data_IF_001936191990
#
_entry.id   IF_001936191990
#
_cell.length_a   1.000
_cell.length_b   1.000
_cell.length_c   1.000
_cell.angle_alpha   90.00
_cell.angle_beta   90.00
_cell.angle_gamma   90.00
#
_symmetry.space_group_name_H-M   'P 1'
#
loop_
_entity.id
_entity.type
_entity.pdbx_description
1 polymer ?
#
# COMPACT_ATOMS: atom_id res chain seq x y z
N UNK A 1 -11.45 4.18 10.02
CA UNK A 1 -11.63 4.25 8.56
C UNK A 1 -11.24 2.91 8.17
N UNK A 2 -11.84 1.94 8.80
CA UNK A 2 -11.91 0.53 8.26
C UNK A 2 -12.95 -0.46 8.57
N UNK A 3 -14.30 -0.87 7.71
CA UNK A 3 -15.12 -1.15 8.41
C UNK A 3 -15.94 -1.39 7.37
N UNK A 4 -15.78 -2.21 6.10
CA UNK A 4 -16.85 -2.76 5.05
C UNK A 4 -17.11 -3.78 5.39
N UNK A 5 -18.12 -4.48 5.31
CA UNK A 5 -18.36 -5.61 5.77
C UNK A 5 -18.03 -6.96 4.72
N UNK A 6 -17.80 -6.63 3.44
CA UNK A 6 -16.90 -7.09 2.53
C UNK A 6 -15.54 -7.66 2.32
N UNK A 7 -14.72 -6.19 3.04
CA UNK A 7 -13.26 -6.53 2.86
C UNK A 7 -12.49 -7.16 3.97
N UNK A 8 -11.44 -7.90 3.51
CA UNK A 8 -10.51 -8.59 3.85
C UNK A 8 -9.69 -7.77 5.14
N UNK A 9 -10.14 -8.26 6.44
CA UNK A 9 -9.56 -7.42 7.46
C UNK A 9 -8.06 -7.78 7.16
N UNK A 10 -6.82 -6.69 7.43
CA UNK A 10 -5.75 -6.85 7.48
C UNK A 10 -5.14 -6.23 8.19
N UNK A 11 -3.85 -6.84 8.82
CA UNK A 11 -3.19 -6.16 10.05
C UNK A 11 -3.62 -4.71 10.47
N UNK A 12 -3.66 -3.85 11.08
CA UNK A 12 -3.85 -2.68 11.06
C UNK A 12 -2.43 -1.94 11.84
N UNK A 13 -1.82 -2.55 12.32
CA UNK A 13 -0.05 -2.21 12.96
C UNK A 13 0.50 -2.07 11.65
N UNK A 14 0.38 -1.99 10.48
CA UNK A 14 1.51 -1.39 9.35
C UNK A 14 1.48 -0.10 9.19
N UNK A 15 2.60 0.17 8.56
CA UNK A 15 2.82 1.62 8.44
C UNK A 15 2.44 2.13 7.41
N UNK A 16 1.68 2.76 6.43
CA UNK A 16 1.28 3.40 5.42
C UNK A 16 2.60 3.03 3.95
N UNK A 17 3.81 3.46 4.40
CA UNK A 17 4.46 2.96 3.56
C UNK A 17 4.68 1.63 3.28
N UNK A 18 4.53 0.67 4.45
CA UNK A 18 5.30 -0.88 4.40
C UNK A 18 3.93 -1.19 3.76
N UNK A 19 2.68 -0.33 3.85
CA UNK A 19 1.56 -1.16 3.11
C UNK A 19 1.28 -0.56 1.56
N UNK A 20 2.14 0.42 1.19
CA UNK A 20 2.07 0.33 -0.35
C UNK A 20 3.03 -0.59 -0.62
N UNK A 21 4.45 -0.29 -0.31
CA UNK A 21 5.34 -1.56 -0.74
C UNK A 21 4.48 -3.15 -0.95
N UNK A 22 4.18 -3.35 0.20
CA UNK A 22 3.60 -4.71 0.05
C UNK A 22 2.33 -4.90 -0.65
N UNK A 23 1.65 -3.85 -1.36
CA UNK A 23 0.70 -4.04 -1.84
C UNK A 23 0.84 -3.87 -3.43
N UNK A 24 2.04 -3.59 -3.40
CA UNK A 24 2.71 -2.74 -4.75
C UNK A 24 3.44 -4.31 -5.43
N UNK A 25 3.80 -4.52 -4.09
CA UNK A 25 4.79 -6.47 -4.83
C UNK A 25 3.95 -7.10 -4.86
N UNK A 26 2.21 -7.34 -3.68
CA UNK A 26 1.68 -8.30 -4.42
C UNK A 26 1.00 -7.94 -5.67
N UNK A 27 0.64 -6.58 -6.11
CA UNK A 27 -0.27 -6.14 -7.13
C UNK A 27 0.83 -6.51 -8.57
N UNK A 28 1.95 -6.51 -8.29
CA UNK A 28 2.55 -6.82 -9.68
C UNK A 28 3.21 -8.81 -9.61
N UNK A 29 3.16 -9.17 -8.91
CA UNK A 29 3.46 -10.78 -8.80
C UNK A 29 1.65 -11.36 -9.18
N UNK A 30 0.79 -10.41 -8.92
CA UNK A 30 -0.97 -10.98 -9.16
C UNK A 30 -0.50 -11.24 -10.66
N UNK A 31 -0.12 -9.57 -11.43
CA UNK A 31 -0.38 -9.44 -12.64
C UNK A 31 0.53 -10.31 -13.26
N UNK A 32 1.84 -10.84 -12.65
CA UNK A 32 2.60 -12.00 -13.59
C UNK A 32 2.25 -13.39 -13.10
N UNK A 33 1.34 -13.60 -12.30
CA UNK A 33 0.96 -14.51 -12.29
C UNK A 33 -0.88 -14.81 -13.07
N UNK A 34 -1.91 -14.08 -12.79
CA UNK A 34 -2.74 -13.84 -13.68
C UNK A 34 -2.54 -13.20 -14.79
N UNK A 35 -1.75 -14.19 -16.11
CA UNK A 35 -2.33 -13.91 -17.26
C UNK A 35 -3.64 -13.43 -18.10
N UNK A 36 -3.54 -12.33 -18.60
CA UNK A 36 -5.12 -12.17 -19.25
C UNK A 36 -5.09 -13.73 -20.32
N UNK A 37 -6.25 -14.51 -19.74
CA UNK A 37 -6.63 -15.72 -20.45
C UNK A 37 -8.67 -15.48 -20.77
N UNK A 38 -8.72 -14.55 -21.58
CA UNK A 38 -10.14 -13.80 -22.25
C UNK A 38 -10.97 -13.45 -20.99
N UNK A 39 -9.99 -12.20 -20.37
CA UNK A 39 -10.82 -11.40 -19.60
C UNK A 39 -11.82 -10.55 -20.95
N UNK A 40 -12.67 -10.13 -20.33
CA UNK A 40 -13.50 -9.19 -20.85
C UNK A 40 -12.84 -7.24 -20.87
N UNK A 41 -13.67 -6.78 -21.68
CA UNK A 41 -13.31 -5.30 -21.87
C UNK A 41 -12.50 -4.92 -20.66
N UNK A 42 -13.82 -4.65 -19.62
CA UNK A 42 -13.83 -3.86 -18.45
C UNK A 42 -12.98 -4.40 -17.15
N UNK A 43 -12.76 -5.80 -17.12
CA UNK A 43 -11.61 -6.55 -16.54
C UNK A 43 -10.06 -5.99 -16.86
N UNK A 44 -10.00 -5.62 -18.21
CA UNK A 44 -9.15 -5.32 -18.87
C UNK A 44 -8.23 -4.36 -18.38
N UNK A 45 -9.85 -3.36 -18.47
CA UNK A 45 -9.38 -1.66 -17.89
C UNK A 45 -8.89 -1.46 -16.46
N UNK A 46 -9.78 -2.27 -15.42
CA UNK A 46 -9.57 -2.26 -14.16
C UNK A 46 -8.47 -2.92 -13.60
N UNK A 47 -7.92 -3.60 -13.95
CA UNK A 47 -6.05 -3.82 -14.27
C UNK A 47 -5.26 -3.00 -14.61
N UNK A 48 -5.57 -2.36 -15.57
CA UNK A 48 -4.60 -1.71 -16.04
C UNK A 48 -4.24 -0.43 -15.19
N UNK A 49 -6.08 0.06 -14.98
CA UNK A 49 -5.96 1.05 -13.88
C UNK A 49 -5.57 0.77 -12.50
N UNK A 50 -5.62 -0.68 -11.62
CA UNK A 50 -4.96 -0.96 -10.70
C UNK A 50 -3.59 -1.18 -11.01
N UNK A 51 -2.45 -1.19 -12.37
CA UNK A 51 -1.05 -1.22 -11.99
C UNK A 51 -0.60 0.29 -12.00
N UNK A 52 -1.54 1.06 -13.20
CA UNK A 52 -1.16 2.81 -13.19
C UNK A 52 -1.07 3.34 -12.08
N UNK A 53 -2.11 3.16 -10.92
CA UNK A 53 -2.09 3.57 -9.76
C UNK A 53 -1.37 3.16 -8.16
N UNK A 54 -1.17 1.68 -8.79
CA UNK A 54 0.04 1.02 -8.03
C UNK A 54 1.18 1.77 -8.29
N UNK A 55 1.96 1.56 -9.65
CA UNK A 55 3.26 2.04 -10.24
C UNK A 55 3.03 3.80 -9.40
N UNK A 56 1.89 4.18 -9.87
CA UNK A 56 2.65 5.83 -9.15
C UNK A 56 2.23 6.35 -7.92
N UNK A 57 1.35 5.23 -7.13
CA UNK A 57 2.10 5.06 -5.31
C UNK A 57 3.45 4.70 -5.37
N UNK A 58 4.24 3.88 -5.68
CA UNK A 58 5.27 3.21 -5.83
C UNK A 58 6.17 4.85 -5.94
N UNK A 59 5.97 5.73 -7.33
CA UNK A 59 6.68 6.13 -7.49
C UNK A 59 6.52 7.50 -7.08
N UNK A 60 5.62 7.65 -6.14
CA UNK A 60 5.10 9.02 -4.70
C UNK A 60 6.33 8.79 -4.15
N UNK A 61 5.93 7.49 -3.45
CA UNK A 61 7.46 6.78 -2.28
C UNK A 61 8.93 7.14 -2.40
N UNK A 62 9.43 7.13 -3.67
CA UNK A 62 10.65 7.28 -4.20
C UNK A 62 10.81 8.81 -4.53
N UNK A 63 9.95 9.32 -5.30
CA UNK A 63 10.34 10.85 -5.76
C UNK A 63 9.60 12.28 -4.39
N UNK A 64 9.11 11.50 -3.93
CA UNK A 64 8.34 12.51 -2.84
C UNK A 64 8.34 11.93 -1.75
N UNK A 65 9.21 12.07 -1.27
CA UNK A 65 8.91 10.85 0.48
C UNK A 65 8.23 11.33 1.55
N UNK A 66 8.57 13.28 1.30
CA UNK A 66 7.77 14.46 2.09
C UNK A 66 6.31 14.21 2.17
N UNK A 67 5.55 13.68 0.99
CA UNK A 67 4.30 13.79 1.26
C UNK A 67 3.54 12.71 2.15
N UNK A 68 5.05 11.77 2.21
CA UNK A 68 3.88 10.84 3.32
C UNK A 68 3.84 11.13 4.71
N UNK A 69 2.84 10.11 5.26
CA UNK A 69 2.64 10.57 6.84
C UNK A 69 3.83 10.27 7.66
N UNK A 70 4.75 9.60 7.17
CA UNK A 70 5.92 8.76 8.09
C UNK A 70 7.19 9.90 7.43
N UNK A 71 8.07 9.46 8.67
CA UNK A 71 9.34 9.77 8.59
C UNK A 71 9.97 9.11 7.45
N UNK A 72 10.69 10.70 6.70
CA UNK A 72 11.19 10.36 5.57
C UNK A 72 12.59 9.11 5.22
N UNK A 73 13.21 9.37 6.96
CA UNK A 73 14.66 8.36 7.34
C UNK A 73 13.86 7.34 7.06
N UNK A 74 12.82 6.72 7.86
CA UNK A 74 12.32 5.28 7.48
C UNK A 74 11.76 4.66 6.53
N UNK A 75 11.60 5.70 5.79
CA UNK A 75 11.31 5.12 4.06
C UNK A 75 11.83 4.85 3.23
N UNK A 76 13.09 5.60 3.43
CA UNK A 76 14.70 4.92 2.44
C UNK A 76 15.65 3.96 3.04
N UNK A 77 15.45 4.09 4.27
CA UNK A 77 15.74 2.22 5.09
C UNK A 77 14.75 1.36 4.57
N UNK A 78 13.19 1.18 4.38
CA UNK A 78 12.53 0.28 3.71
C UNK A 78 12.46 0.11 2.52
N UNK A 79 13.30 1.02 1.85
CA UNK A 79 13.36 1.09 0.36
C UNK A 79 14.82 -0.09 -0.05
N UNK A 80 15.90 0.72 0.75
CA UNK A 80 16.97 -0.34 0.30
C UNK A 80 17.24 -1.49 1.16
N UNK A 81 15.92 -2.04 2.13
CA UNK A 81 15.93 -3.49 2.35
C UNK A 81 15.12 -3.98 1.48
N UNK A 82 14.02 -3.65 0.58
CA UNK A 82 13.54 -3.94 -0.43
C UNK A 82 14.56 -4.15 -1.50
N UNK A 83 15.13 -3.32 -1.70
CA UNK A 83 16.29 -3.45 -2.86
C UNK A 83 17.41 -4.89 -2.68
N UNK A 84 17.75 -4.86 -1.01
CA UNK A 84 18.73 -6.13 -0.98
C UNK A 84 17.84 -7.35 -0.97
N UNK A 85 16.73 -7.88 -0.97
CA UNK A 85 16.16 -8.50 -0.82
C UNK A 85 15.44 -9.00 -2.30
N UNK A 86 15.29 -8.16 -3.10
CA UNK A 86 14.94 -8.12 -4.48
C UNK A 86 16.61 -8.69 -5.33
N UNK A 87 17.27 -8.29 -4.96
CA UNK A 87 18.94 -8.91 -5.45
C UNK A 87 19.18 -9.94 -4.59
N UNK A 88 18.82 -10.45 -3.38
CA UNK A 88 18.82 -11.50 -2.54
C UNK A 88 18.43 -12.79 -3.42
N UNK A 89 17.03 -12.28 -4.28
CA UNK A 89 16.00 -13.20 -5.39
C UNK A 89 16.93 -13.47 -6.92
N UNK A 90 17.38 -12.52 -6.82
CA UNK A 90 18.41 -12.92 -8.33
C UNK A 90 19.83 -13.90 -8.08
N UNK A 91 20.24 -13.58 -6.90
CA UNK A 91 21.65 -14.85 -6.35
C UNK A 91 21.03 -16.24 -6.31
N UNK A 92 19.83 -16.40 -5.57
CA UNK A 92 19.33 -17.76 -4.84
C UNK A 92 18.15 -18.19 -6.23
N UNK A 93 17.68 -17.62 -7.07
CA UNK A 93 17.22 -18.03 -8.48
C UNK A 93 18.36 -18.97 -9.39
N UNK A 94 19.36 -18.45 -9.35
CA UNK A 94 20.71 -19.19 -9.65
C UNK A 94 20.50 -18.77 -11.36
N UNK A 95 19.77 -18.29 -11.80
CA UNK A 95 19.38 -17.52 -13.33
C UNK A 95 20.44 -16.36 -13.54
N UNK A 96 20.91 -16.58 -14.51
CA UNK A 96 21.33 -14.56 -14.84
C UNK A 96 20.35 -14.42 -15.54
N UNK A 97 19.23 -14.58 -15.99
CA UNK A 97 18.40 -13.77 -16.38
C UNK A 97 17.89 -12.75 -15.37
N UNK A 98 17.65 -11.10 -16.43
CA UNK A 98 17.34 -10.01 -15.68
C UNK A 98 16.04 -9.64 -16.01
N UNK A 99 14.99 -10.56 -16.43
CA UNK A 99 13.34 -10.73 -16.27
C UNK A 99 12.84 -10.64 -15.32
N UNK A 100 12.21 -9.32 -15.13
CA UNK A 100 10.79 -9.39 -13.93
C UNK A 100 10.43 -10.69 -13.62
N UNK A 101 9.93 -11.38 -14.80
CA UNK A 101 9.17 -12.46 -15.04
C UNK A 101 9.57 -13.05 -13.79
N UNK A 102 10.83 -13.80 -14.24
CA UNK A 102 11.59 -15.11 -13.32
C UNK A 102 11.83 -14.63 -11.79
N UNK A 103 11.99 -13.24 -11.76
CA UNK A 103 11.72 -13.40 -10.47
C UNK A 103 10.50 -13.62 -9.66
N UNK A 104 9.67 -12.97 -10.26
CA UNK A 104 8.18 -13.11 -9.75
C UNK A 104 7.56 -14.39 -9.92
N UNK A 105 7.66 -15.64 -10.73
CA UNK A 105 7.62 -17.23 -10.64
C UNK A 105 8.72 -17.76 -9.77
N UNK A 106 9.49 -17.41 -9.19
CA UNK A 106 10.46 -18.33 -8.04
C UNK A 106 9.91 -17.44 -7.13
N UNK A 107 9.15 -16.35 -6.89
CA UNK A 107 9.04 -15.43 -5.23
C UNK A 107 7.27 -16.03 -5.14
N UNK A 108 6.75 -16.78 -6.08
CA UNK A 108 5.15 -17.40 -6.38
C UNK A 108 5.43 -19.12 -6.16
N UNK A 109 6.50 -19.60 -6.00
CA UNK A 109 6.75 -21.06 -5.87
C UNK A 109 6.48 -21.77 -4.23
N UNK A 110 5.81 -22.30 -4.13
CA UNK A 110 5.41 -22.93 -2.58
C UNK A 110 6.36 -23.66 -1.97
N UNK A 111 7.80 -23.84 -2.45
CA UNK A 111 8.71 -23.75 -1.69
C UNK A 111 9.65 -23.10 -1.58
N UNK A 112 9.62 -22.05 -1.55
CA UNK A 112 10.04 -20.59 -1.28
C UNK A 112 9.48 -20.53 0.44
N UNK A 113 10.54 -20.36 1.17
CA UNK A 113 10.53 -20.08 2.69
C UNK A 113 10.60 -18.40 2.63
N UNK A 114 10.32 -17.66 3.06
CA UNK A 114 10.22 -16.05 2.92
C UNK A 114 10.13 -16.10 4.64
N UNK A 115 11.48 -14.78 5.18
CA UNK A 115 10.89 -14.23 6.10
C UNK A 115 9.67 -13.88 6.36
N UNK A 116 8.93 -13.98 7.50
CA UNK A 116 7.81 -13.23 8.06
C UNK A 116 7.97 -11.63 8.43
N UNK A 117 8.97 -11.00 8.51
CA UNK A 117 9.34 -9.57 7.81
C UNK A 117 9.74 -9.26 7.07
N UNK A 118 10.18 -9.82 6.06
CA UNK A 118 10.60 -9.55 4.43
C UNK A 118 9.23 -8.70 4.17
N UNK A 119 9.45 -7.79 3.10
CA UNK A 119 8.40 -6.87 2.44
C UNK A 119 8.37 -8.07 1.24
N UNK A 120 9.01 -8.50 0.45
CA UNK A 120 8.71 -9.03 -0.56
C UNK A 120 7.63 -11.03 0.02
N UNK A 121 8.41 -11.40 0.63
CA UNK A 121 8.09 -11.97 1.49
C UNK A 121 6.35 -12.01 1.81
N UNK A 122 5.91 -10.95 3.01
CA UNK A 122 4.95 -10.43 2.86
C UNK A 122 3.88 -10.10 1.27
N UNK A 123 4.50 -9.53 0.40
CA UNK A 123 3.91 -9.06 -0.61
C UNK A 123 3.56 -10.77 -1.16
N UNK A 124 4.66 -11.45 -1.66
CA UNK A 124 4.13 -12.83 -2.53
C UNK A 124 2.97 -13.85 -1.57
N UNK A 125 2.78 -13.64 0.10
CA UNK A 125 2.01 -14.48 0.76
C UNK A 125 0.76 -13.57 0.66
N UNK A 126 0.55 -12.07 0.13
CA UNK A 126 -0.84 -11.27 -0.46
C UNK A 126 -1.32 -11.64 -1.88
N UNK A 127 0.12 -11.90 -2.49
CA UNK A 127 -0.17 -12.32 -3.83
C UNK A 127 -1.23 -13.70 -4.45
N UNK A 128 -0.65 -14.33 -3.21
CA UNK A 128 -1.14 -15.74 -3.15
C UNK A 128 -2.37 -15.69 -2.90
N UNK A 129 -2.87 -14.97 -1.85
CA UNK A 129 -3.94 -14.93 -1.16
C UNK A 129 -5.21 -13.76 -2.37
N UNK A 130 -4.35 -13.21 -3.05
CA UNK A 130 -5.32 -12.71 -4.36
C UNK A 130 -5.41 -13.45 -5.39
N UNK A 131 -4.32 -14.31 -5.88
CA UNK A 131 -5.12 -15.39 -6.90
C UNK A 131 -5.76 -16.51 -6.27
N UNK A 132 -5.68 -16.64 -5.03
CA UNK A 132 -6.86 -17.64 -4.32
C UNK A 132 -8.21 -16.91 -4.72
N UNK A 133 -8.42 -15.73 -4.41
CA UNK A 133 -10.19 -14.81 -4.14
C UNK A 133 -9.90 -15.01 -6.05
N UNK A 134 -9.20 -14.70 -6.69
CA UNK A 134 -9.33 -14.70 -8.36
C UNK A 134 -9.69 -15.85 -8.98
N UNK A 135 -9.34 -16.68 -8.24
CA UNK A 135 -9.43 -18.52 -9.19
C UNK A 135 -11.22 -18.82 -7.93
N UNK A 136 -11.49 -18.03 -6.95
CA UNK A 136 -12.65 -18.01 -6.39
C UNK A 136 -13.77 -17.06 -7.08
N UNK A 137 -13.39 -16.70 -7.89
CA UNK A 137 -14.84 -15.95 -8.53
C UNK A 137 -14.77 -14.49 -7.77
N UNK A 138 -13.86 -13.92 -7.24
CA UNK A 138 -13.75 -12.50 -6.83
C UNK A 138 -13.33 -11.74 -7.72
N UNK A 139 -13.95 -10.19 -7.89
CA UNK A 139 -13.47 -9.05 -8.96
C UNK A 139 -12.27 -8.39 -8.04
N UNK A 140 -11.20 -9.11 -8.51
CA UNK A 140 -9.99 -8.59 -7.77
C UNK A 140 -9.12 -7.27 -8.24
N UNK A 141 -9.27 -7.19 -9.28
CA UNK A 141 -8.90 -6.32 -10.86
C UNK A 141 -9.78 -5.20 -9.81
N UNK A 142 -10.88 -5.23 -9.79
CA UNK A 142 -11.98 -3.85 -8.91
C UNK A 142 -11.94 -3.84 -7.35
N UNK A 143 -10.99 -4.31 -6.85
CA UNK A 143 -10.91 -4.68 -5.57
C UNK A 143 -9.00 -3.29 -5.61
N UNK A 144 -8.37 -3.97 -6.39
CA UNK A 144 -7.09 -3.93 -6.18
C UNK A 144 -7.18 -2.44 -6.50
N UNK A 145 -8.31 -1.42 -7.89
CA UNK A 145 -8.37 -0.37 -8.10
C UNK A 145 -9.01 0.87 -7.26
N UNK A 146 -9.87 0.56 -6.44
CA UNK A 146 -10.34 0.83 -5.51
C UNK A 146 -9.49 0.77 -3.93
N UNK A 147 -8.69 -0.07 -3.69
CA UNK A 147 -7.98 0.60 -2.46
C UNK A 147 -6.22 1.18 -3.22
N UNK A 148 -6.07 1.08 -4.66
CA UNK A 148 -4.91 2.17 -5.07
C UNK A 148 -5.62 3.57 -5.12
N UNK A 149 -6.76 3.85 -5.58
CA UNK A 149 -7.71 4.91 -5.39
C UNK A 149 -7.49 5.75 -4.22
N UNK A 150 -8.33 5.03 -3.12
CA UNK A 150 -8.39 4.91 -1.40
C UNK A 150 -6.77 5.59 -1.28
N UNK A 151 -5.71 4.43 -1.46
CA UNK A 151 -4.51 4.89 -0.97
C UNK A 151 -4.18 6.22 -1.75
N UNK A 152 -4.17 6.85 -2.79
CA UNK A 152 -3.66 8.06 -3.47
C UNK A 152 -4.85 8.91 -2.62
N UNK A 153 -6.63 9.03 -2.70
CA UNK A 153 -6.66 9.61 -1.66
C UNK A 153 -6.73 10.01 -0.44
N UNK A 154 -5.84 9.16 0.35
CA UNK A 154 -5.48 9.37 1.95
C UNK A 154 -3.80 9.64 1.66
N UNK A 155 -3.18 9.49 0.76
CA UNK A 155 -1.83 9.99 0.74
C UNK A 155 -1.84 11.60 0.16
N UNK A 156 -2.82 12.50 -0.24
CA UNK A 156 -3.38 13.72 -0.97
C UNK A 156 -3.20 14.55 -0.11
N UNK A 157 -3.91 14.66 1.16
CA UNK A 157 -4.10 15.70 2.23
C UNK A 157 -3.04 15.62 2.94
N UNK A 158 -1.89 16.64 2.80
CA UNK A 158 -0.64 16.80 3.86
C UNK A 158 -0.97 18.53 4.13
N UNK A 159 0.01 18.34 5.39
CA UNK A 159 -0.12 19.52 5.79
C UNK A 159 1.48 20.49 5.67
N UNK A 160 2.52 19.12 5.11
CA UNK A 160 3.74 19.41 3.89
C UNK A 160 2.78 20.65 2.68
N UNK A 161 2.38 21.89 3.10
CA UNK A 161 2.63 22.91 2.16
C UNK A 161 3.73 22.87 1.52
N UNK A 162 4.68 23.26 1.75
CA UNK A 162 5.80 23.39 0.94
C UNK A 162 6.34 22.11 -0.21
N UNK A 163 6.09 20.62 0.78
CA UNK A 163 6.10 19.64 -0.55
C UNK A 163 5.14 19.27 -1.61
N UNK A 164 4.08 20.27 -1.25
CA UNK A 164 2.93 20.21 -2.30
C UNK A 164 3.36 21.42 -2.86
N UNK A 165 4.19 22.86 -2.82
CA UNK A 165 4.29 23.49 -3.58
C UNK A 165 5.19 22.87 -4.71
N UNK A 166 6.59 22.35 -4.48
CA UNK A 166 7.36 21.92 -5.19
C UNK A 166 6.82 20.41 -5.88
N UNK A 167 6.28 19.82 -5.78
CA UNK A 167 5.33 19.04 -6.74
C UNK A 167 3.80 19.83 -7.79
N UNK A 168 3.28 20.49 -6.84
CA UNK A 168 2.65 21.44 -7.81
C UNK A 168 2.90 22.22 -8.70
N UNK A 169 4.62 22.90 -9.44
CA UNK A 169 5.02 23.05 -10.06
C UNK A 169 5.74 21.81 -10.92
N UNK A 170 5.58 21.01 -10.62
CA UNK A 170 5.77 19.40 -11.81
C UNK A 170 4.29 18.87 -12.47
N UNK A 171 3.44 19.49 -12.05
CA UNK A 171 2.09 19.18 -12.52
C UNK A 171 1.52 18.28 -12.43
N UNK A 172 1.72 17.07 -11.23
CA UNK A 172 1.49 15.89 -11.03
C UNK A 172 0.11 15.65 -10.71
N UNK A 173 -0.49 14.28 -10.47
CA UNK A 173 -1.65 13.81 -10.31
C UNK A 173 -2.25 14.49 -8.75
N UNK A 174 -1.41 13.96 -8.00
CA UNK A 174 -1.68 13.99 -6.33
C UNK A 174 -2.07 15.60 -6.45
N UNK A 175 -1.04 16.33 -6.36
CA UNK A 175 -1.39 17.98 -5.90
C UNK A 175 -3.01 18.05 -7.06
N UNK A 176 -3.15 17.53 -7.98
CA UNK A 176 -4.65 17.86 -8.37
C UNK A 176 -5.51 17.68 -7.57
N UNK A 177 -5.56 16.27 -6.96
CA UNK A 177 -6.12 15.16 -6.22
C UNK A 177 -6.19 16.58 -4.46
N UNK A 178 -5.16 16.54 -4.18
CA UNK A 178 -4.77 17.69 -2.87
C UNK A 178 -5.67 18.93 -3.32
N UNK A 179 -5.72 19.77 -4.16
CA UNK A 179 -6.33 21.07 -4.39
C UNK A 179 -7.74 20.90 -4.44
N UNK A 180 -8.58 19.57 -5.27
CA UNK A 180 -9.52 19.34 -5.39
C UNK A 180 -10.10 18.99 -3.82
N UNK A 181 -9.42 18.50 -2.88
CA UNK A 181 -9.60 17.82 -1.57
C UNK A 181 -9.77 19.13 -0.35
N UNK A 182 -8.27 20.15 -0.58
CA UNK A 182 -8.82 21.19 0.03
C UNK A 182 -10.00 22.03 -0.56
N UNK A 183 -10.23 22.21 -1.38
CA UNK A 183 -12.06 23.14 -1.84
C UNK A 183 -12.77 22.70 -1.37
N UNK A 184 -12.73 21.29 -1.37
CA UNK A 184 -13.64 20.28 -0.57
C UNK A 184 -13.70 20.10 0.81
N UNK A 185 -12.84 20.95 1.67
CA UNK A 185 -12.67 21.33 2.99
C UNK A 185 -12.37 20.26 3.79
N UNK A 186 -11.37 19.31 2.92
CA UNK A 186 -10.47 17.96 3.18
C UNK A 186 -8.89 18.43 3.74
N UNK A 187 -8.71 19.37 4.47
CA UNK A 187 -7.30 19.67 4.52
C UNK A 187 -6.47 18.60 5.10
N UNK A 188 -6.64 17.30 6.29
CA UNK A 188 -5.96 17.02 7.04
C UNK A 188 -6.21 15.34 6.80
N UNK A 189 -5.04 14.25 6.56
CA UNK A 189 -5.76 12.89 6.64
C UNK A 189 -6.38 12.59 7.96
N UNK A 190 -7.54 11.60 7.92
CA UNK A 190 -8.09 11.40 8.66
C UNK A 190 -7.34 9.94 10.36
N UNK A 191 -7.25 10.81 11.24
CA UNK A 191 -6.29 10.46 12.10
C UNK A 191 -6.56 9.10 12.47
N UNK A 192 -5.96 8.41 12.62
CA UNK A 192 -5.73 6.71 12.70
C UNK A 192 -6.26 6.61 14.24
N UNK A 193 -7.28 6.25 14.36
CA UNK A 193 -8.07 5.95 15.75
C UNK A 193 -7.10 4.85 16.68
N UNK A 194 -6.39 5.30 17.69
CA UNK A 194 -5.83 4.49 18.42
C UNK A 194 -4.65 5.37 19.11
N UNK A 195 -5.14 5.58 20.21
CA UNK A 195 -4.07 6.31 21.73
C UNK A 195 -4.99 7.61 22.19
N UNK A 196 -6.99 7.35 22.84
CA UNK A 196 -7.53 8.08 23.40
C UNK A 196 -8.45 7.02 24.18
N UNK A 197 -8.11 6.46 24.58
CA UNK A 197 -8.80 5.59 25.49
C UNK A 197 -8.16 4.82 26.57
N UNK A 198 -7.28 5.81 27.72
CA UNK A 198 -6.65 4.95 28.10
C UNK A 198 -6.36 5.90 29.43
N UNK A 199 -6.85 7.57 29.34
CA UNK A 199 -6.17 8.26 30.29
C UNK A 199 -7.73 9.07 31.01
N UNK A 200 -8.55 8.89 30.49
CA UNK A 200 -9.70 9.85 31.41
C UNK A 200 -10.88 8.77 32.20
N UNK A 201 -10.74 7.81 32.70
CA UNK A 201 -11.34 7.53 33.72
C UNK A 201 -10.90 6.99 35.21
N UNK A 202 -9.82 7.74 35.45
CA UNK A 202 -9.52 7.98 37.10
C UNK A 202 -9.27 8.65 37.85
N UNK A 203 -10.14 9.85 37.36
CA UNK A 203 -10.40 11.04 38.01
C UNK A 203 -11.32 11.75 38.35
N UNK A 204 -12.87 10.95 38.62
CA UNK A 204 -14.18 11.38 38.79
C UNK A 204 -14.80 10.41 39.73
N UNK A 205 -14.38 9.50 40.59
CA UNK A 205 -15.32 9.11 41.63
C UNK A 205 -14.37 9.28 43.07
N UNK A 206 -15.27 9.67 44.35
CA UNK A 206 -15.02 9.81 45.70
C UNK A 206 -13.72 10.83 46.44
N UNK A 207 -13.68 12.42 45.67
CA UNK A 207 -14.07 12.90 47.26
C UNK A 207 -15.78 13.46 47.16
N UNK A 208 -16.40 12.61 48.15
CA UNK A 208 -17.23 12.95 48.78
C UNK A 208 -18.02 11.82 50.04
N UNK A 209 -17.39 11.33 51.33
CA UNK A 209 -17.41 11.10 52.52
C UNK A 209 -16.33 11.71 53.59
N UNK A 210 -16.74 13.02 53.69
CA UNK A 210 -16.14 13.14 55.31
C UNK A 210 -17.39 14.02 55.63
N UNK A 211 -18.56 13.85 56.17
CA UNK A 211 -19.03 14.41 57.60
C UNK A 211 -20.22 12.97 58.05
#
# INVERSE_FOLDING_TARGET
MWDHPDRVRWPTDRTKTETILVWHIATTLFHHTKRPSQENNDALKERWVALDLSNYCFRLLKRFPELLPEEVEWTEKMYESLREEIYGIDRSSGQKSTAAVDRCDYAMKDNVIWDENSLVGKGAMLAKLLVFYADNGRQVWAMLTEFWAEMLLFIAPSDNVEGHKEVLEKGELITQVWALLTHAGILTRPKSTEHLNHENESNEVTEDLIV
#
